data_IF_967703815689
#
_entry.id   IF_967703815689
#
_cell.length_a   1.000
_cell.length_b   1.000
_cell.length_c   1.000
_cell.angle_alpha   90.00
_cell.angle_beta   90.00
_cell.angle_gamma   90.00
#
_symmetry.space_group_name_H-M   'P 1'
#
loop_
_entity.id
_entity.type
_entity.pdbx_description
1 polymer ?
#
# COMPACT_ATOMS: atom_id res chain seq x y z
N UNK A 1 -55.65 13.97 -24.27
CA UNK A 1 -55.75 13.15 -25.01
C UNK A 1 -56.23 11.55 -23.87
N UNK A 2 -57.00 11.08 -23.51
CA UNK A 2 -57.15 10.04 -23.06
C UNK A 2 -57.43 8.60 -23.43
N UNK A 3 -56.61 7.74 -22.97
CA UNK A 3 -57.00 6.57 -23.41
C UNK A 3 -57.24 5.72 -22.33
N UNK A 4 -58.34 4.70 -21.59
CA UNK A 4 -58.87 4.06 -20.97
C UNK A 4 -58.19 2.94 -20.56
N UNK A 5 -58.81 2.26 -19.65
CA UNK A 5 -58.48 0.68 -19.20
C UNK A 5 -59.79 0.07 -19.66
N UNK A 6 -59.21 -1.30 -20.35
CA UNK A 6 -60.29 -2.24 -20.20
C UNK A 6 -59.86 -3.79 -19.97
N UNK A 7 -60.83 -3.99 -18.70
CA UNK A 7 -60.71 -4.99 -17.87
C UNK A 7 -61.32 -6.30 -18.67
N UNK A 8 -60.80 -7.38 -18.74
CA UNK A 8 -61.17 -8.46 -19.24
C UNK A 8 -61.53 -9.71 -18.40
N UNK A 9 -62.32 -10.21 -17.95
CA UNK A 9 -62.35 -11.41 -17.04
C UNK A 9 -62.56 -12.50 -17.79
N UNK A 10 -61.73 -13.80 -17.25
CA UNK A 10 -61.85 -15.13 -18.11
C UNK A 10 -62.45 -15.71 -16.68
N UNK A 11 -63.38 -16.71 -17.19
CA UNK A 11 -63.92 -17.49 -16.11
C UNK A 11 -63.31 -18.91 -15.56
N UNK A 12 -63.63 -19.51 -14.47
CA UNK A 12 -63.47 -20.40 -13.94
C UNK A 12 -64.15 -21.79 -14.68
N UNK A 13 -63.37 -22.97 -15.69
CA UNK A 13 -63.78 -24.23 -15.77
C UNK A 13 -63.08 -25.29 -14.66
N UNK A 14 -64.28 -25.83 -14.13
CA UNK A 14 -63.89 -26.79 -12.89
C UNK A 14 -63.52 -28.25 -14.10
N UNK A 15 -62.51 -28.83 -13.53
CA UNK A 15 -62.15 -30.27 -13.98
C UNK A 15 -62.28 -31.31 -12.84
N UNK A 16 -62.88 -32.29 -12.89
CA UNK A 16 -62.24 -33.85 -12.06
C UNK A 16 -61.05 -33.81 -11.63
N UNK A 17 -61.24 -34.69 -10.63
CA UNK A 17 -59.89 -35.47 -9.73
C UNK A 17 -59.75 -36.92 -10.88
N UNK A 18 -58.69 -36.62 -11.14
CA UNK A 18 -58.01 -38.53 -11.83
C UNK A 18 -57.26 -39.04 -10.59
N UNK A 19 -57.83 -39.95 -10.05
CA UNK A 19 -56.15 -40.55 -9.17
C UNK A 19 -55.94 -41.55 -10.21
N UNK A 20 -54.50 -41.29 -9.84
CA UNK A 20 -53.22 -42.20 -10.72
C UNK A 20 -52.71 -42.91 -9.57
N UNK A 21 -52.54 -44.07 -9.00
CA UNK A 21 -51.89 -44.79 -7.62
C UNK A 21 -50.37 -44.88 -8.86
N UNK A 22 -49.49 -44.14 -8.19
CA UNK A 22 -48.33 -44.21 -8.56
C UNK A 22 -47.60 -45.19 -7.41
N UNK A 23 -47.07 -46.18 -7.35
CA UNK A 23 -46.29 -47.26 -6.95
C UNK A 23 -44.84 -46.72 -6.89
N UNK A 24 -44.65 -46.31 -5.47
CA UNK A 24 -43.06 -45.79 -5.22
C UNK A 24 -42.22 -46.64 -5.23
N UNK A 25 -41.53 -47.16 -6.13
CA UNK A 25 -39.93 -48.22 -6.13
C UNK A 25 -39.20 -47.22 -5.73
N UNK A 26 -38.72 -47.54 -4.37
CA UNK A 26 -37.72 -46.98 -3.30
C UNK A 26 -36.32 -47.02 -3.82
N UNK A 27 -35.95 -46.30 -4.56
CA UNK A 27 -34.53 -45.49 -5.08
C UNK A 27 -33.89 -44.79 -4.33
N UNK A 28 -33.27 -45.44 -2.91
CA UNK A 28 -32.62 -44.86 -2.29
C UNK A 28 -30.91 -44.61 -2.90
N UNK A 29 -31.32 -43.53 -3.98
CA UNK A 29 -30.01 -43.11 -4.28
C UNK A 29 -29.29 -42.38 -3.43
N UNK A 30 -28.18 -42.50 -3.23
CA UNK A 30 -26.86 -41.63 -2.29
C UNK A 30 -27.29 -40.54 -3.23
N UNK A 31 -27.39 -39.33 -3.32
CA UNK A 31 -26.64 -38.74 -3.82
C UNK A 31 -25.52 -38.07 -3.39
N UNK A 32 -24.54 -37.87 -3.98
CA UNK A 32 -22.94 -37.22 -3.71
C UNK A 32 -23.69 -36.09 -2.66
N UNK A 33 -23.34 -36.15 -1.53
CA UNK A 33 -23.02 -35.21 -0.61
C UNK A 33 -22.13 -33.96 -1.26
N UNK A 34 -23.19 -32.99 -1.20
CA UNK A 34 -22.13 -31.83 -2.05
C UNK A 34 -21.29 -31.78 -1.27
N UNK A 35 -19.87 -31.47 -1.72
CA UNK A 35 -18.16 -30.95 -1.06
C UNK A 35 -18.94 -30.23 0.21
N UNK A 36 -18.52 -29.96 1.76
CA UNK A 36 -18.89 -29.81 2.45
C UNK A 36 -18.34 -28.05 2.63
N UNK A 37 -17.77 -27.74 1.62
CA UNK A 37 -16.97 -26.67 1.37
C UNK A 37 -17.15 -25.78 -0.02
N UNK A 38 -18.70 -25.89 -0.71
CA UNK A 38 -18.73 -24.87 -1.37
C UNK A 38 -18.59 -23.49 -0.86
N UNK A 39 -18.05 -22.70 -0.17
CA UNK A 39 -17.83 -21.57 0.51
C UNK A 39 -17.76 -20.56 -0.30
N UNK A 40 -17.52 -19.48 0.11
CA UNK A 40 -17.21 -18.17 -1.19
C UNK A 40 -16.10 -17.36 0.39
N UNK A 41 -15.21 -16.40 -0.12
CA UNK A 41 -14.71 -16.01 0.58
C UNK A 41 -14.35 -14.54 0.09
N UNK A 42 -15.00 -13.69 1.01
CA UNK A 42 -15.12 -12.50 0.30
C UNK A 42 -13.06 -11.43 0.71
N UNK A 43 -13.27 -11.01 -0.43
CA UNK A 43 -11.47 -10.38 -0.18
C UNK A 43 -12.12 -8.65 -1.18
N UNK A 44 -11.61 -8.00 0.42
CA UNK A 44 -11.14 -6.90 -0.45
C UNK A 44 -10.01 -6.32 -0.45
N UNK A 45 -9.48 -5.81 -1.64
CA UNK A 45 -8.12 -4.92 -2.52
C UNK A 45 -7.93 -4.04 -2.75
N UNK A 46 -7.35 -3.06 -2.31
CA UNK A 46 -6.68 -1.58 -2.94
C UNK A 46 -5.89 -1.53 -4.29
N UNK A 47 -6.52 -2.45 -5.42
CA UNK A 47 -5.58 -2.72 -6.74
C UNK A 47 -6.21 -1.97 -7.44
N UNK A 48 -5.32 -1.71 -8.63
CA UNK A 48 -5.99 -0.92 -10.21
C UNK A 48 -6.67 -2.46 -10.92
N UNK A 49 -7.49 -1.61 -11.82
CA UNK A 49 -8.10 -2.51 -12.78
C UNK A 49 -7.11 -3.56 -13.72
N UNK A 50 -6.16 -3.48 -13.95
CA UNK A 50 -5.14 -4.52 -14.31
C UNK A 50 -4.49 -5.28 -13.73
N UNK A 51 -4.23 -4.56 -12.26
CA UNK A 51 -3.72 -5.15 -11.38
C UNK A 51 -4.80 -6.40 -10.88
N UNK A 52 -6.15 -6.19 -10.63
CA UNK A 52 -7.03 -7.22 -10.19
C UNK A 52 -7.79 -8.41 -11.31
N UNK A 53 -6.98 -8.18 -12.77
CA UNK A 53 -7.15 -9.14 -13.57
C UNK A 53 -6.23 -9.95 -13.23
N UNK A 54 -4.72 -9.79 -13.01
CA UNK A 54 -4.03 -10.79 -12.71
C UNK A 54 -4.17 -11.12 -11.19
N UNK A 55 -4.70 -10.63 -10.33
CA UNK A 55 -4.96 -11.07 -9.40
C UNK A 55 -6.07 -12.08 -9.32
N UNK A 56 -6.76 -11.95 -9.75
CA UNK A 56 -8.21 -13.04 -10.15
C UNK A 56 -7.55 -14.62 -11.06
N UNK A 57 -6.47 -13.93 -11.88
CA UNK A 57 -5.55 -15.53 -12.23
C UNK A 57 -4.64 -16.21 -11.20
N UNK A 58 -4.16 -15.13 -10.32
CA UNK A 58 -3.46 -15.88 -9.15
C UNK A 58 -4.67 -16.53 -8.36
N UNK A 59 -5.72 -15.91 -7.76
CA UNK A 59 -6.56 -16.56 -7.01
C UNK A 59 -7.31 -17.89 -7.33
N UNK A 60 -7.54 -18.14 -8.74
CA UNK A 60 -7.48 -19.69 -9.20
C UNK A 60 -6.97 -20.77 -8.70
N UNK A 61 -5.63 -20.86 -8.37
CA UNK A 61 -5.09 -21.98 -8.10
C UNK A 61 -5.25 -21.72 -6.33
N UNK A 62 -5.78 -21.06 -5.33
CA UNK A 62 -6.28 -21.23 -4.43
C UNK A 62 -7.64 -21.80 -4.26
N UNK A 63 -8.49 -21.14 -5.33
CA UNK A 63 -9.79 -21.51 -5.57
C UNK A 63 -9.84 -23.19 -5.82
N UNK A 64 -8.71 -23.72 -6.89
CA UNK A 64 -8.66 -25.05 -7.01
C UNK A 64 -8.78 -25.85 -5.94
N UNK A 65 -7.49 -25.77 -5.30
CA UNK A 65 -7.26 -26.34 -3.94
C UNK A 65 -7.84 -26.23 -2.79
N UNK A 66 -8.89 -25.56 -2.99
CA UNK A 66 -9.92 -25.51 -1.75
C UNK A 66 -10.76 -25.99 -1.79
N UNK A 67 -11.25 -26.09 -3.30
CA UNK A 67 -12.90 -26.20 -3.72
C UNK A 67 -13.81 -24.90 -3.53
N UNK A 68 -13.93 -23.60 -3.58
CA UNK A 68 -14.19 -22.49 -2.83
C UNK A 68 -13.95 -21.62 -4.24
N UNK A 69 -15.20 -20.36 -4.11
CA UNK A 69 -15.03 -18.89 -5.02
C UNK A 69 -14.49 -17.90 -4.00
N UNK A 70 -13.68 -17.03 -4.68
CA UNK A 70 -12.89 -15.82 -4.27
C UNK A 70 -13.54 -14.47 -4.63
N UNK A 71 -14.56 -13.80 -3.81
CA UNK A 71 -14.94 -12.87 -4.39
C UNK A 71 -14.33 -11.59 -4.29
N UNK A 72 -13.37 -11.24 -5.17
CA UNK A 72 -12.72 -10.48 -5.25
C UNK A 72 -13.26 -8.93 -5.60
N UNK A 73 -13.21 -7.78 -4.41
CA UNK A 73 -13.90 -6.34 -4.64
C UNK A 73 -12.60 -5.55 -4.18
N UNK A 74 -12.49 -4.68 -5.43
CA UNK A 74 -11.23 -3.59 -5.63
C UNK A 74 -11.86 -2.41 -5.49
N UNK A 75 -10.94 -1.80 -4.59
CA UNK A 75 -11.72 -0.60 -4.00
C UNK A 75 -10.69 0.17 -3.47
N UNK A 76 -11.01 1.48 -3.09
CA UNK A 76 -9.76 2.50 -1.71
C UNK A 76 -9.81 1.86 -0.83
N UNK A 77 -8.51 1.98 -0.65
CA UNK A 77 -8.06 1.59 0.69
C UNK A 77 -9.17 2.54 2.10
N UNK A 78 -9.49 3.62 1.63
CA UNK A 78 -10.69 4.35 2.78
C UNK A 78 -12.04 4.13 2.80
N UNK A 79 -12.15 2.98 1.34
CA UNK A 79 -13.21 2.45 1.23
C UNK A 79 -13.59 1.21 1.96
N UNK A 80 -12.58 0.27 1.95
CA UNK A 80 -12.09 -1.23 2.49
C UNK A 80 -12.59 -0.66 3.75
N UNK A 81 -11.22 0.40 4.71
CA UNK A 81 -11.53 0.71 6.17
C UNK A 81 -12.90 1.19 6.92
N UNK A 82 -13.58 2.17 5.84
CA UNK A 82 -14.64 2.80 6.30
C UNK A 82 -16.23 1.17 6.26
N UNK A 83 -15.80 -0.04 5.15
CA UNK A 83 -16.78 -1.19 5.38
C UNK A 83 -16.41 -1.81 6.97
N UNK A 84 -14.77 -2.38 6.77
CA UNK A 84 -14.44 -2.88 8.29
C UNK A 84 -14.81 -2.36 9.59
N UNK A 85 -14.60 -1.31 9.47
CA UNK A 85 -15.38 -0.13 11.08
C UNK A 85 -16.52 -0.24 11.02
N UNK A 86 -16.94 -0.21 10.09
CA UNK A 86 -19.12 -0.78 10.19
C UNK A 86 -18.99 -2.01 10.44
N UNK A 87 -18.80 -2.50 9.93
CA UNK A 87 -19.24 -4.11 10.13
C UNK A 87 -18.47 -4.84 11.52
N UNK A 88 -17.40 -4.37 11.58
CA UNK A 88 -16.86 -4.70 13.27
C UNK A 88 -17.67 -3.87 14.13
N UNK A 89 -18.43 -2.83 14.24
CA UNK A 89 -19.35 -2.59 14.68
C UNK A 89 -20.89 -2.81 15.33
N UNK A 90 -21.19 -3.46 13.89
CA UNK A 90 -22.23 -4.39 13.97
C UNK A 90 -22.25 -5.44 14.32
N UNK A 91 -20.61 -6.08 14.23
CA UNK A 91 -20.72 -7.36 15.17
C UNK A 91 -21.48 -8.60 13.80
N UNK A 92 -21.20 -8.64 12.83
CA UNK A 92 -21.65 -8.93 11.50
C UNK A 92 -21.37 -8.37 10.31
N UNK A 93 -20.71 -8.74 9.38
CA UNK A 93 -19.89 -8.50 8.03
C UNK A 93 -20.18 -9.19 6.68
N UNK A 94 -19.90 -8.67 6.05
CA UNK A 94 -19.70 -9.35 4.92
C UNK A 94 -18.03 -9.93 4.44
N UNK A 95 -17.14 -8.99 4.61
CA UNK A 95 -15.86 -9.08 4.41
C UNK A 95 -15.21 -10.11 5.23
N UNK A 96 -14.56 -11.43 4.85
CA UNK A 96 -13.76 -12.09 5.44
C UNK A 96 -12.27 -11.45 5.29
N UNK A 97 -11.77 -10.42 4.15
CA UNK A 97 -10.08 -10.51 4.32
C UNK A 97 -10.26 -8.95 3.84
N UNK A 98 -9.60 -8.07 4.34
CA UNK A 98 -9.50 -6.57 4.09
C UNK A 98 -8.06 -6.37 4.10
N UNK A 99 -7.73 -6.03 2.83
CA UNK A 99 -6.44 -4.62 2.99
C UNK A 99 -6.16 -3.28 3.03
N UNK A 100 -5.41 -3.24 4.25
CA UNK A 100 -5.35 -1.42 4.34
C UNK A 100 -3.82 -0.92 3.73
N UNK A 101 -4.22 0.12 4.34
CA UNK A 101 -2.55 0.81 3.94
C UNK A 101 -1.50 0.79 5.51
N UNK A 102 -0.65 0.71 5.66
CA UNK A 102 0.00 0.94 6.66
C UNK A 102 -0.38 1.95 7.61
N UNK A 103 -0.35 2.98 6.97
CA UNK A 103 -1.34 4.51 7.59
C UNK A 103 -2.68 3.95 8.41
N UNK A 104 -3.09 3.02 8.19
CA UNK A 104 -4.63 2.90 8.67
C UNK A 104 -4.73 1.54 9.66
N UNK A 105 -3.40 1.25 9.88
CA UNK A 105 -3.69 -0.28 10.99
C UNK A 105 -3.99 -0.23 11.93
N UNK A 106 -3.31 1.38 12.67
CA UNK A 106 -3.31 1.80 13.88
C UNK A 106 -4.95 2.10 14.10
N UNK A 107 -6.34 2.39 13.10
CA UNK A 107 -7.23 2.60 13.53
C UNK A 107 -7.86 1.36 13.17
N UNK A 108 -7.39 0.34 12.73
CA UNK A 108 -8.48 -0.73 12.36
C UNK A 108 -8.33 -1.94 13.20
N UNK A 109 -7.00 -1.70 14.08
CA UNK A 109 -6.67 -3.05 14.70
C UNK A 109 -7.83 -3.77 15.89
N UNK A 110 -8.37 -2.63 16.28
CA UNK A 110 -9.62 -3.13 17.23
C UNK A 110 -11.21 -3.93 16.23
N UNK A 111 -10.79 -4.21 14.72
CA UNK A 111 -11.61 -4.73 14.15
C UNK A 111 -11.54 -5.99 13.54
N UNK A 112 -10.41 -6.28 14.02
CA UNK A 112 -9.93 -7.75 13.25
C UNK A 112 -9.16 -8.54 14.32
N UNK A 113 -8.89 -10.01 13.25
CA UNK A 113 -8.34 -10.84 14.18
C UNK A 113 -7.16 -10.72 14.88
N UNK A 114 -6.18 -11.69 15.93
CA UNK A 114 -5.58 -11.96 16.17
C UNK A 114 -4.59 -13.20 14.62
N UNK A 115 -3.41 -13.67 14.27
CA UNK A 115 -3.23 -13.92 13.40
C UNK A 115 -2.02 -14.89 14.46
N UNK A 116 -1.72 -14.81 15.53
CA UNK A 116 -0.48 -15.74 15.97
C UNK A 116 0.15 -17.36 15.65
N UNK A 117 -1.81 -17.96 15.92
CA UNK A 117 -1.55 -19.01 15.23
C UNK A 117 -2.13 -19.52 14.38
N UNK A 118 -2.38 -18.59 13.04
CA UNK A 118 -2.52 -18.66 12.21
C UNK A 118 -1.21 -18.62 10.82
N UNK A 119 -0.48 -17.86 11.24
CA UNK A 119 0.77 -17.58 10.38
C UNK A 119 2.11 -18.46 10.83
N UNK A 120 2.84 -19.25 9.86
CA UNK A 120 3.45 -19.51 10.21
C UNK A 120 5.22 -19.01 10.31
N UNK A 121 5.59 -19.54 11.61
CA UNK A 121 6.57 -18.94 11.87
C UNK A 121 8.02 -18.41 10.75
N UNK A 122 7.93 -19.69 9.88
CA UNK A 122 8.99 -19.13 8.23
C UNK A 122 8.54 -18.47 7.83
N UNK A 123 7.27 -17.80 7.57
CA UNK A 123 7.27 -16.47 7.01
C UNK A 123 7.34 -15.41 7.16
N UNK A 124 7.86 -15.07 8.53
CA UNK A 124 8.98 -14.04 8.95
C UNK A 124 9.87 -13.35 8.10
N UNK A 125 10.47 -14.37 7.59
CA UNK A 125 12.01 -14.13 6.68
C UNK A 125 11.43 -13.93 5.25
N UNK A 126 10.07 -14.21 4.66
CA UNK A 126 9.86 -13.14 3.37
C UNK A 126 9.77 -11.90 3.29
N UNK A 127 9.65 -11.32 4.04
CA UNK A 127 9.65 -10.04 4.34
C UNK A 127 10.41 -9.02 5.02
N UNK A 128 10.97 -7.98 5.12
CA UNK A 128 11.73 -6.55 5.80
C UNK A 128 10.72 -7.38 7.41
N UNK A 129 11.94 -6.84 8.73
CA UNK A 129 11.60 -7.18 9.88
C UNK A 129 10.73 -5.77 10.14
N UNK A 130 10.97 -5.12 9.43
CA UNK A 130 10.05 -3.32 9.73
C UNK A 130 8.63 -3.81 9.08
N UNK A 131 8.62 -4.60 8.55
CA UNK A 131 7.05 -4.55 8.39
C UNK A 131 6.48 -5.79 9.13
N UNK A 132 6.49 -6.63 9.78
CA UNK A 132 6.27 -7.76 10.83
C UNK A 132 5.75 -7.20 11.63
N UNK A 133 7.18 -5.98 12.38
CA UNK A 133 6.86 -4.97 13.69
C UNK A 133 5.70 -4.11 13.19
N UNK A 134 5.56 -3.36 12.46
CA UNK A 134 4.08 -2.80 11.63
C UNK A 134 3.43 -3.23 11.84
N UNK A 135 2.80 -4.60 11.82
CA UNK A 135 2.00 -5.61 12.30
C UNK A 135 1.33 -5.68 13.03
N UNK A 136 2.08 -5.78 13.68
CA UNK A 136 1.70 -5.75 15.77
C UNK A 136 1.24 -4.70 16.58
N UNK A 137 0.05 -5.18 17.59
CA UNK A 137 -0.52 -4.28 18.29
C UNK A 137 -0.77 -5.57 19.86
N UNK A 138 -0.13 -4.77 20.68
CA UNK A 138 -0.39 -4.83 21.44
C UNK A 138 0.30 -6.28 22.29
N UNK A 139 1.28 -6.44 21.40
CA UNK A 139 1.92 -7.63 21.46
C UNK A 139 1.51 -9.25 20.48
N UNK A 140 -0.10 -8.92 19.82
CA UNK A 140 -0.64 -10.19 18.93
C UNK A 140 -0.17 -9.63 17.35
N UNK A 141 -0.26 -10.09 16.73
CA UNK A 141 0.09 -10.20 15.13
C UNK A 141 -1.37 -9.86 14.60
N UNK A 142 -1.97 -8.33 14.42
CA UNK A 142 -3.00 -8.36 13.56
C UNK A 142 -2.94 -8.32 12.16
N UNK A 143 -2.39 -8.46 11.56
CA UNK A 143 -2.11 -7.96 10.26
C UNK A 143 -0.79 -8.82 9.65
N UNK A 144 -0.75 -9.45 8.36
CA UNK A 144 -0.03 -10.32 7.50
C UNK A 144 0.61 -8.77 6.43
N UNK A 145 1.95 -8.39 5.71
CA UNK A 145 2.14 -8.44 5.09
C UNK A 145 2.31 -8.53 3.51
N UNK A 146 1.62 -8.00 2.27
CA UNK A 146 0.47 -8.65 1.49
C UNK A 146 1.49 -7.83 0.35
N UNK A 147 0.95 -6.75 -0.10
CA UNK A 147 1.44 -5.81 -1.61
C UNK A 147 2.54 -4.65 -1.02
N UNK A 148 3.99 -5.15 -0.61
CA UNK A 148 4.46 -3.95 0.62
C UNK A 148 5.59 -3.20 -0.92
N UNK A 149 6.15 -2.49 -1.15
CA UNK A 149 6.92 -1.46 -1.73
C UNK A 149 7.45 -0.72 -0.84
N UNK A 150 8.57 -0.10 -1.52
CA UNK A 150 9.25 1.24 -1.00
C UNK A 150 9.95 2.23 -2.15
N UNK A 151 10.18 3.28 -2.02
CA UNK A 151 10.61 4.23 -3.15
C UNK A 151 12.05 3.65 -3.04
N UNK A 152 12.72 4.27 -4.61
CA UNK A 152 14.27 3.89 -4.88
C UNK A 152 14.34 5.47 -5.35
N UNK A 153 15.57 5.63 -5.99
CA UNK A 153 15.90 6.44 -6.49
C UNK A 153 15.78 5.94 -8.27
N UNK A 154 14.71 6.63 -9.35
CA UNK A 154 14.85 6.33 -10.60
C UNK A 154 16.08 7.47 -11.36
N UNK A 155 16.69 6.82 -12.17
CA UNK A 155 17.42 8.11 -12.84
C UNK A 155 17.21 7.27 -14.34
N UNK A 156 17.74 8.63 -15.22
CA UNK A 156 17.56 8.35 -16.65
C UNK A 156 19.23 8.24 -16.92
N UNK A 157 19.23 6.90 -17.06
CA UNK A 157 20.51 6.10 -17.31
C UNK A 157 21.84 7.23 -18.27
N UNK A 158 21.34 7.48 -19.43
CA UNK A 158 21.88 8.31 -20.41
C UNK A 158 22.42 9.48 -20.15
N UNK A 159 21.68 10.05 -18.85
CA UNK A 159 21.79 11.66 -18.41
C UNK A 159 22.42 11.19 -17.22
N UNK A 160 22.48 9.67 -16.31
CA UNK A 160 22.98 9.86 -15.00
C UNK A 160 23.55 8.41 -14.65
N UNK A 161 24.73 8.47 -15.85
CA UNK A 161 25.39 7.51 -15.57
C UNK A 161 26.01 6.49 -14.26
N UNK A 162 26.21 7.53 -13.47
CA UNK A 162 26.71 7.28 -12.34
C UNK A 162 26.13 8.20 -10.99
N UNK A 163 24.73 7.14 -11.17
CA UNK A 163 23.58 7.83 -9.77
C UNK A 163 24.40 8.30 -8.56
N UNK A 164 24.06 9.49 -7.97
CA UNK A 164 24.52 10.16 -6.49
C UNK A 164 24.63 8.95 -5.68
N UNK A 165 25.67 8.45 -4.69
CA UNK A 165 24.86 7.81 -3.57
C UNK A 165 24.79 8.69 -2.63
N UNK A 166 25.25 10.04 -2.18
CA UNK A 166 25.25 10.50 -0.92
C UNK A 166 24.20 11.62 -1.46
N UNK A 167 24.39 12.48 -0.12
CA UNK A 167 23.40 13.76 -0.39
C UNK A 167 24.27 14.76 -0.65
N UNK A 168 25.99 14.86 -0.24
CA UNK A 168 26.30 15.95 -0.93
C UNK A 168 26.41 15.62 -2.60
N UNK A 169 26.63 14.50 -3.04
CA UNK A 169 26.73 13.97 -5.02
C UNK A 169 25.58 14.33 -5.47
N UNK A 170 24.20 14.42 -4.59
CA UNK A 170 23.08 14.57 -5.45
C UNK A 170 22.94 16.06 -5.64
N UNK A 171 23.77 16.95 -4.02
CA UNK A 171 23.12 18.38 -4.38
C UNK A 171 24.28 19.25 -5.78
N UNK A 172 25.39 18.39 -5.43
CA UNK A 172 26.28 18.50 -6.70
C UNK A 172 26.05 18.19 -8.32
N UNK A 173 25.38 17.11 -8.14
CA UNK A 173 24.44 16.68 -9.23
C UNK A 173 23.37 17.93 -9.44
N UNK A 174 22.50 18.28 -8.71
CA UNK A 174 21.57 19.39 -8.86
C UNK A 174 22.25 20.59 -9.36
N UNK A 175 23.14 21.11 -8.34
CA UNK A 175 24.13 22.58 -9.18
C UNK A 175 24.50 22.28 -10.52
N UNK A 176 25.04 21.29 -11.17
CA UNK A 176 25.28 21.36 -12.24
C UNK A 176 24.23 21.15 -13.15
N UNK A 177 23.72 20.80 -13.36
CA UNK A 177 22.08 20.19 -13.67
C UNK A 177 20.59 20.85 -13.25
N UNK A 178 20.45 22.30 -13.16
CA UNK A 178 19.43 23.11 -12.52
C UNK A 178 18.12 22.16 -12.75
N UNK A 179 17.20 22.13 -12.59
CA UNK A 179 15.88 21.26 -12.13
C UNK A 179 15.84 20.04 -13.32
N UNK A 180 17.09 19.22 -13.35
CA UNK A 180 16.83 17.79 -13.57
C UNK A 180 16.70 16.96 -12.04
N UNK A 181 16.45 17.55 -11.25
CA UNK A 181 16.22 16.36 -10.12
C UNK A 181 14.87 16.91 -9.19
N UNK A 182 13.87 16.16 -9.14
CA UNK A 182 12.57 16.41 -8.52
C UNK A 182 12.35 15.95 -7.14
N UNK A 183 11.31 16.84 -6.22
CA UNK A 183 10.86 15.73 -5.06
C UNK A 183 9.36 16.03 -5.27
N UNK A 184 8.56 15.23 -4.94
CA UNK A 184 6.89 15.27 -4.71
C UNK A 184 6.34 16.46 -4.13
N UNK A 185 6.58 17.59 -4.14
CA UNK A 185 6.32 18.29 -3.41
C UNK A 185 4.45 19.20 -3.33
N UNK A 186 3.72 18.13 -3.94
CA UNK A 186 2.12 18.00 -4.28
C UNK A 186 2.39 17.72 -2.12
N UNK A 187 0.47 18.46 -1.65
CA UNK A 187 0.41 18.49 -0.82
C UNK A 187 -0.29 16.75 -0.81
N UNK A 188 -0.02 16.12 -0.17
CA UNK A 188 -0.69 14.71 -0.20
C UNK A 188 0.53 13.80 0.58
N UNK A 189 -0.05 12.42 0.83
CA UNK A 189 0.98 11.27 1.37
C UNK A 189 2.57 11.50 1.18
N UNK A 190 2.23 11.32 -0.42
CA UNK A 190 3.74 11.02 -1.11
C UNK A 190 4.67 11.83 -0.76
N UNK A 191 4.32 13.28 -0.60
CA UNK A 191 5.47 14.15 -0.31
C UNK A 191 5.53 13.68 1.40
N UNK A 192 5.24 13.54 2.08
CA UNK A 192 5.30 12.40 3.90
C UNK A 192 6.07 11.32 3.41
N UNK A 193 6.87 10.76 2.81
CA UNK A 193 6.83 9.86 2.20
C UNK A 193 8.51 10.59 1.75
N UNK A 194 8.62 11.53 0.81
CA UNK A 194 9.59 12.01 0.53
C UNK A 194 10.46 12.65 1.81
N UNK A 195 9.60 13.43 2.71
CA UNK A 195 10.62 13.92 3.82
C UNK A 195 10.83 13.27 4.86
N UNK A 196 10.49 12.18 5.23
CA UNK A 196 10.42 11.06 6.32
C UNK A 196 11.77 10.09 5.76
N UNK A 197 11.61 10.53 4.29
CA UNK A 197 13.61 9.81 3.86
C UNK A 197 14.49 10.48 4.01
N UNK A 198 14.14 11.88 3.80
CA UNK A 198 15.25 12.57 4.78
C UNK A 198 15.79 12.84 6.46
N UNK A 199 14.45 12.88 6.82
CA UNK A 199 14.54 12.93 8.14
C UNK A 199 15.31 11.61 8.87
N UNK A 200 14.86 10.56 8.46
CA UNK A 200 15.75 9.00 8.15
C UNK A 200 16.82 9.15 8.45
N UNK A 201 17.16 9.74 7.03
CA UNK A 201 18.86 10.04 6.61
C UNK A 201 19.56 10.79 6.83
N UNK A 202 19.35 11.87 7.61
CA UNK A 202 19.90 12.28 8.99
C UNK A 202 19.84 11.80 9.89
N UNK A 203 19.45 10.88 10.29
CA UNK A 203 18.88 9.71 11.87
C UNK A 203 18.01 10.49 12.75
N UNK A 204 16.99 11.21 12.12
CA UNK A 204 15.88 11.80 12.28
C UNK A 204 14.74 11.33 13.10
N UNK A 205 14.06 11.88 13.98
CA UNK A 205 13.04 11.51 14.88
C UNK A 205 11.42 12.17 14.06
N UNK A 206 10.17 11.57 13.19
CA UNK A 206 9.27 12.52 12.70
C UNK A 206 8.36 12.87 14.09
N UNK A 207 8.44 11.80 15.14
CA UNK A 207 7.81 12.43 16.27
C UNK A 207 7.96 13.37 16.94
N UNK A 208 9.25 13.68 16.89
CA UNK A 208 10.41 14.24 17.60
C UNK A 208 10.71 15.75 16.62
N UNK A 209 9.66 16.34 16.66
CA UNK A 209 10.40 17.95 14.78
C UNK A 209 11.32 18.56 15.74
N UNK A 210 11.39 18.65 16.98
CA UNK A 210 12.78 19.85 17.38
C UNK A 210 13.97 18.90 17.38
N UNK A 211 14.30 17.79 17.10
CA UNK A 211 15.36 16.89 16.98
C UNK A 211 16.31 17.69 16.56
N UNK A 212 17.87 17.70 16.50
CA UNK A 212 18.44 18.64 15.52
C UNK A 212 19.15 17.85 14.19
N UNK A 213 18.78 16.27 14.12
CA UNK A 213 18.98 15.94 13.20
C UNK A 213 17.56 16.05 12.40
N UNK A 214 16.53 16.31 12.32
CA UNK A 214 15.50 16.85 11.67
C UNK A 214 15.99 18.39 10.82
N UNK A 215 16.86 18.99 12.09
CA UNK A 215 16.91 20.14 11.02
C UNK A 215 18.54 19.81 9.74
N UNK A 216 18.83 19.20 10.57
CA UNK A 216 19.90 18.64 9.48
C UNK A 216 19.28 18.64 8.40
N UNK A 217 18.65 17.75 8.26
CA UNK A 217 17.80 17.33 7.08
C UNK A 217 16.91 18.57 6.44
N UNK A 218 16.53 19.10 7.09
CA UNK A 218 15.79 20.58 6.51
C UNK A 218 16.42 21.65 5.90
N UNK A 219 17.67 21.86 6.61
CA UNK A 219 18.95 22.35 6.21
C UNK A 219 19.56 22.15 4.70
N UNK A 220 19.87 20.71 4.58
CA UNK A 220 19.92 20.23 3.43
C UNK A 220 19.03 20.19 2.34
N UNK A 221 17.79 20.11 2.60
CA UNK A 221 16.80 20.27 1.90
C UNK A 221 16.58 21.91 1.32
N UNK A 222 16.83 22.55 1.85
CA UNK A 222 17.09 23.95 1.91
C UNK A 222 17.91 24.49 1.01
N UNK A 223 19.42 23.89 1.00
CA UNK A 223 20.36 23.71 0.22
C UNK A 223 20.13 23.31 -1.03
N UNK A 224 19.11 22.19 -1.09
CA UNK A 224 19.29 21.27 -2.80
C UNK A 224 18.00 21.92 -3.24
N UNK A 225 17.18 23.14 -2.56
CA UNK A 225 16.02 23.72 -3.12
C UNK A 225 16.09 24.81 -4.17
N UNK A 226 17.01 25.48 -4.62
CA UNK A 226 17.26 26.17 -5.52
C UNK A 226 17.26 25.61 -6.60
N UNK A 227 17.81 24.02 -6.98
CA UNK A 227 18.61 23.12 -8.09
C UNK A 227 17.36 21.98 -8.26
N UNK A 228 16.40 22.49 -7.95
CA UNK A 228 15.31 21.38 -7.94
C UNK A 228 14.24 21.69 -9.37
N UNK A 229 13.57 21.11 -9.65
CA UNK A 229 12.65 21.12 -10.91
C UNK A 229 11.15 22.32 -10.45
N UNK A 230 11.71 23.44 -10.61
CA UNK A 230 10.47 24.13 -9.89
C UNK A 230 8.65 23.69 -10.28
N UNK A 231 8.49 22.72 -10.89
CA UNK A 231 7.00 21.86 -10.52
C UNK A 231 7.49 20.68 -9.50
N UNK A 232 8.11 20.86 -8.85
CA UNK A 232 8.26 19.84 -7.68
C UNK A 232 6.80 20.09 -6.71
N UNK A 233 6.38 21.63 -6.83
CA UNK A 233 5.45 22.18 -5.94
C UNK A 233 4.43 21.08 -6.24
N UNK A 234 3.93 20.86 -7.29
CA UNK A 234 2.60 20.32 -8.05
C UNK A 234 2.95 18.65 -7.91
N UNK A 235 3.44 18.14 -8.55
CA UNK A 235 4.31 17.04 -9.17
C UNK A 235 3.79 16.17 -7.56
N UNK A 236 3.42 14.53 -8.11
CA UNK A 236 2.92 13.86 -7.69
C UNK A 236 3.43 12.29 -8.58
N UNK A 237 3.30 11.17 -7.93
CA UNK A 237 3.78 10.02 -8.53
C UNK A 237 4.11 9.89 -9.88
N UNK A 238 2.75 10.25 -10.29
CA UNK A 238 2.58 10.09 -12.06
C UNK A 238 3.43 11.40 -12.49
N UNK A 239 2.94 11.86 -12.26
CA UNK A 239 3.22 13.46 -13.00
C UNK A 239 5.07 13.63 -13.00
N UNK A 240 5.36 13.11 -12.15
CA UNK A 240 6.74 13.04 -12.32
C UNK A 240 7.10 11.80 -13.00
N UNK A 241 6.92 10.84 -13.14
CA UNK A 241 7.60 9.87 -14.01
C UNK A 241 7.20 10.15 -15.77
N UNK A 242 6.00 10.86 -15.48
CA UNK A 242 5.48 11.65 -17.04
C UNK A 242 6.62 12.47 -17.51
N UNK A 243 6.88 13.41 -16.36
CA UNK A 243 8.01 14.57 -16.69
C UNK A 243 9.15 13.88 -16.81
N UNK A 244 9.84 12.74 -16.48
CA UNK A 244 10.90 11.93 -16.65
C UNK A 244 11.13 11.06 -18.46
N UNK A 245 9.73 10.42 -18.60
CA UNK A 245 9.11 9.97 -19.93
C UNK A 245 9.26 11.13 -20.92
N UNK A 246 9.48 12.86 -20.66
CA UNK A 246 9.59 13.68 -21.61
C UNK A 246 11.11 14.18 -21.71
N UNK A 247 11.52 13.65 -20.83
CA UNK A 247 13.29 13.99 -20.29
C UNK A 247 13.54 15.17 -19.71
N UNK A 248 12.32 16.18 -19.38
CA UNK A 248 12.41 17.74 -18.61
C UNK A 248 13.25 17.03 -16.88
N UNK A 249 12.77 15.65 -16.59
CA UNK A 249 13.80 15.59 -15.60
C UNK A 249 14.43 14.35 -15.34
N UNK A 250 15.55 13.91 -14.67
CA UNK A 250 16.22 12.76 -15.02
C UNK A 250 16.69 12.32 -13.43
N UNK A 251 16.68 12.70 -12.35
CA UNK A 251 15.97 12.02 -10.95
C UNK A 251 15.21 12.53 -10.13
N UNK A 252 14.42 11.21 -9.83
CA UNK A 252 13.29 11.86 -8.68
C UNK A 252 13.33 10.10 -7.72
N UNK A 253 12.77 10.36 -6.82
CA UNK A 253 12.44 8.99 -6.05
C UNK A 253 10.70 8.49 -5.76
N UNK A 254 10.91 7.29 -6.70
CA UNK A 254 9.20 6.69 -6.80
C UNK A 254 9.60 5.29 -6.41
N UNK A 255 8.13 4.42 -6.92
CA UNK A 255 7.61 3.58 -6.23
C UNK A 255 7.95 2.61 -7.73
N UNK A 256 8.05 1.04 -6.92
CA UNK A 256 8.65 0.23 -8.11
C UNK A 256 7.38 0.11 -9.26
N UNK A 257 6.08 0.69 -9.56
CA UNK A 257 4.97 0.80 -10.32
C UNK A 257 6.46 1.82 -11.59
N UNK A 258 6.57 2.84 -11.35
CA UNK A 258 7.56 3.75 -12.14
C UNK A 258 8.07 2.96 -13.09
N UNK A 259 8.80 1.99 -13.19
CA UNK A 259 9.94 0.94 -13.90
C UNK A 259 8.69 0.76 -15.17
N UNK A 260 7.73 0.25 -14.67
CA UNK A 260 6.96 -0.47 -15.68
C UNK A 260 6.02 0.28 -16.38
N UNK A 261 5.73 1.46 -15.67
CA UNK A 261 5.21 2.61 -16.67
C UNK A 261 6.12 2.98 -17.80
N UNK A 262 7.34 3.41 -17.40
CA UNK A 262 8.27 4.13 -18.13
C UNK A 262 8.22 2.85 -19.35
N UNK A 263 8.41 2.18 -19.31
CA UNK A 263 8.21 0.40 -19.92
C UNK A 263 6.83 0.62 -20.97
N UNK A 264 6.25 0.87 -20.27
CA UNK A 264 4.56 1.08 -21.20
C UNK A 264 4.85 2.34 -22.16
N UNK A 265 5.59 3.29 -21.77
CA UNK A 265 5.88 4.51 -22.72
C UNK A 265 6.65 4.50 -24.23
N UNK A 266 7.19 3.17 -23.84
CA UNK A 266 8.40 2.68 -25.21
C UNK A 266 9.28 3.19 -24.33
N UNK A 267 10.09 3.21 -23.41
CA UNK A 267 11.30 3.63 -22.92
C UNK A 267 12.46 2.39 -22.64
N UNK A 268 13.44 2.64 -23.94
CA UNK A 268 13.99 1.27 -23.26
C UNK A 268 14.50 0.63 -21.86
N UNK A 269 14.63 -0.29 -21.25
CA UNK A 269 15.17 -0.77 -20.19
C UNK A 269 16.37 -0.33 -19.75
N UNK A 270 17.09 -0.17 -20.88
CA UNK A 270 18.54 0.78 -20.82
C UNK A 270 18.64 1.93 -20.26
N UNK A 271 17.57 2.91 -20.40
CA UNK A 271 17.64 4.19 -19.99
C UNK A 271 16.95 4.65 -19.05
N UNK A 272 16.05 3.82 -18.32
CA UNK A 272 16.03 4.30 -16.63
C UNK A 272 16.22 2.93 -15.64
N UNK A 273 17.24 3.11 -15.24
CA UNK A 273 17.49 2.53 -13.58
C UNK A 273 17.01 3.19 -12.62
N UNK A 274 16.57 2.01 -11.45
CA UNK A 274 16.62 2.12 -10.08
C UNK A 274 17.86 2.18 -9.44
N UNK A 275 18.32 3.09 -8.39
CA UNK A 275 19.49 3.13 -7.73
C UNK A 275 18.95 3.11 -6.42
N UNK A 276 20.10 2.83 -5.26
CA UNK A 276 19.61 3.25 -3.85
C UNK A 276 19.61 4.93 -3.81
N UNK A 277 18.72 4.90 -2.60
CA UNK A 277 18.52 6.50 -2.35
C UNK A 277 19.72 6.72 -1.93
N UNK A 278 20.12 8.30 -1.91
CA UNK A 278 21.40 8.65 -2.22
C UNK A 278 21.38 8.85 -0.24
N UNK A 279 22.41 8.16 0.43
CA UNK A 279 22.75 8.33 1.92
C UNK A 279 22.91 9.31 2.38
N UNK A 280 22.02 9.71 3.40
CA UNK A 280 22.11 11.24 4.73
C UNK A 280 23.38 10.94 5.55
N UNK A 281 23.83 11.57 6.70
CA UNK A 281 24.75 11.41 7.38
C UNK A 281 24.92 10.14 8.39
N UNK A 282 23.65 9.93 8.39
CA UNK A 282 23.04 8.76 9.19
C UNK A 282 22.62 7.21 8.78
N UNK A 283 23.09 7.41 6.91
CA UNK A 283 23.14 6.60 6.25
C UNK A 283 21.71 6.46 5.07
N UNK A 284 21.39 5.48 4.53
CA UNK A 284 20.47 5.51 3.77
C UNK A 284 19.19 4.85 4.69
N UNK A 285 17.84 5.51 3.95
CA UNK A 285 16.43 5.09 4.63
C UNK A 285 15.35 5.12 3.21
N UNK A 286 14.36 4.74 3.77
CA UNK A 286 13.27 4.47 2.64
C UNK A 286 11.86 3.87 3.17
N UNK A 287 11.03 4.81 2.39
CA UNK A 287 9.76 4.92 3.39
C UNK A 287 8.75 3.16 3.10
N UNK A 288 8.33 2.26 4.17
CA UNK A 288 7.38 1.26 4.19
C UNK A 288 6.17 1.93 3.62
N UNK A 289 5.68 1.30 2.69
CA UNK A 289 4.86 1.39 1.94
C UNK A 289 3.46 0.14 1.61
N UNK A 290 2.55 0.11 0.75
CA UNK A 290 1.80 -0.94 0.63
C UNK A 290 0.73 -1.74 1.39
N UNK A 291 0.16 -2.72 1.05
CA UNK A 291 -1.03 -3.06 1.69
C UNK A 291 -0.50 -4.43 2.70
N UNK A 292 -1.46 -4.28 4.00
CA UNK A 292 -1.12 -5.17 4.71
C UNK A 292 -3.00 -6.14 4.57
N UNK A 293 -2.60 -7.12 4.76
CA UNK A 293 -4.20 -7.92 4.69
C UNK A 293 -4.45 -8.19 6.42
N UNK A 294 -5.92 -8.55 6.68
CA UNK A 294 -6.17 -9.18 7.60
C UNK A 294 -7.48 -9.87 7.75
N UNK A 295 -7.66 -10.59 8.74
CA UNK A 295 -9.21 -10.94 8.97
C UNK A 295 -10.39 -10.36 9.48
N UNK A 296 -11.27 -9.60 9.06
CA UNK A 296 -12.24 -8.92 10.15
C UNK A 296 -12.80 -10.03 10.94
N UNK A 297 -12.99 -9.15 11.88
CA UNK A 297 -13.64 -9.75 13.04
C UNK A 297 -15.08 -10.21 12.95
N UNK A 298 -15.52 -9.63 12.23
CA UNK A 298 -16.73 -9.85 11.75
C UNK A 298 -17.17 -11.47 10.67
N UNK A 299 -15.93 -11.80 10.25
CA UNK A 299 -15.97 -12.51 9.07
C UNK A 299 -16.48 -13.86 8.72
N UNK A 300 -17.14 -13.67 7.81
CA UNK A 300 -18.70 -15.19 7.81
C UNK A 300 -17.48 -16.21 7.72
N UNK A 301 -16.84 -16.40 7.26
CA UNK A 301 -15.54 -17.32 7.10
C UNK A 301 -14.48 -17.58 7.38
N UNK A 302 -13.78 -17.46 8.93
CA UNK A 302 -12.83 -16.96 9.10
C UNK A 302 -11.80 -18.25 9.18
N UNK A 303 -12.14 -19.13 9.19
CA UNK A 303 -11.57 -20.66 8.75
C UNK A 303 -10.98 -20.66 7.36
N UNK A 304 -11.66 -19.98 6.47
CA UNK A 304 -11.04 -20.18 5.17
C UNK A 304 -10.83 -18.82 4.44
N UNK A 305 -10.38 -17.66 5.61
CA UNK A 305 -9.84 -16.69 5.66
C UNK A 305 -8.46 -16.73 6.11
N UNK A 306 -8.17 -17.67 6.78
CA UNK A 306 -6.20 -18.56 7.78
C UNK A 306 -6.35 -19.48 6.87
N UNK A 307 -6.97 -20.04 6.02
CA UNK A 307 -6.04 -20.91 5.09
C UNK A 307 -6.16 -19.91 4.05
N UNK A 308 -6.65 -18.87 3.40
CA UNK A 308 -6.25 -17.63 2.53
C UNK A 308 -4.38 -17.56 2.80
N UNK A 309 -4.52 -16.89 3.98
CA UNK A 309 -3.33 -16.06 4.70
C UNK A 309 -2.26 -17.23 4.86
N UNK A 310 -2.47 -17.97 5.02
CA UNK A 310 -1.53 -19.57 5.13
C UNK A 310 -1.03 -19.57 3.57
N UNK A 311 -2.10 -19.87 2.87
CA UNK A 311 -1.44 -19.98 1.19
C UNK A 311 -0.44 -18.75 0.60
N UNK A 312 -1.20 -17.43 0.98
CA UNK A 312 -0.95 -15.98 0.79
C UNK A 312 0.89 -16.24 1.12
N UNK A 313 1.01 -16.68 2.54
CA UNK A 313 2.65 -16.52 2.69
C UNK A 313 3.45 -17.91 2.57
N UNK A 314 3.23 -18.52 1.65
CA UNK A 314 4.22 -19.40 0.74
C UNK A 314 5.36 -18.57 -0.03
N UNK A 315 6.29 -19.39 0.22
CA UNK A 315 7.19 -18.66 -0.95
C UNK A 315 6.82 -18.18 -2.43
N UNK A 316 6.24 -19.85 -2.61
CA UNK A 316 5.78 -19.85 -4.59
C UNK A 316 4.84 -19.06 -4.95
N UNK A 317 3.41 -18.53 -3.37
CA UNK A 317 2.58 -17.80 -3.98
C UNK A 317 3.11 -16.43 -4.36
N UNK A 318 3.86 -15.99 -3.04
CA UNK A 318 4.73 -14.61 -3.23
C UNK A 318 5.73 -14.50 -3.99
N UNK A 319 5.91 -15.37 -4.91
CA UNK A 319 7.29 -15.48 -6.01
C UNK A 319 6.44 -15.65 -7.62
N UNK A 320 5.24 -15.64 -7.26
CA UNK A 320 4.07 -15.72 -8.45
C UNK A 320 4.14 -14.45 -8.54
N UNK A 321 3.40 -13.80 -7.20
CA UNK A 321 2.69 -12.53 -7.00
C UNK A 321 4.33 -11.58 -7.34
N UNK A 322 5.40 -11.68 -7.59
CA UNK A 322 6.55 -11.30 -7.61
C UNK A 322 6.33 -11.13 -8.99
N UNK A 323 6.30 -12.16 -9.87
CA UNK A 323 6.75 -12.36 -11.34
C UNK A 323 5.29 -11.67 -12.20
N UNK A 324 3.73 -11.83 -11.59
CA UNK A 324 3.04 -11.57 -12.60
C UNK A 324 2.38 -10.16 -12.45
N UNK A 325 2.62 -9.73 -11.07
CA UNK A 325 2.65 -8.34 -10.32
C UNK A 325 3.32 -7.37 -10.28
N UNK A 326 4.38 -7.78 -9.94
CA UNK A 326 5.64 -6.97 -9.69
C UNK A 326 5.65 -6.77 -8.40
N UNK A 327 5.33 -7.58 -7.41
CA UNK A 327 5.25 -6.78 -6.43
C UNK A 327 6.79 -7.55 -4.89
N UNK A 328 7.54 -6.96 -5.66
CA UNK A 328 8.87 -7.32 -5.29
C UNK A 328 9.27 -7.50 -3.43
N UNK A 329 8.24 -6.90 -3.11
CA UNK A 329 8.70 -6.55 -1.39
C UNK A 329 8.80 -7.50 -0.39
N UNK A 330 8.23 -9.24 -0.67
CA UNK A 330 8.39 -10.53 -0.29
C UNK A 330 9.89 -11.00 -1.48
N UNK A 331 9.46 -11.85 -2.55
CA UNK A 331 10.73 -12.37 -3.06
C UNK A 331 11.26 -11.18 -4.12
N UNK A 332 12.75 -10.99 -4.38
CA UNK A 332 13.07 -10.21 -5.12
C UNK A 332 13.36 -10.94 -6.42
N UNK A 333 13.59 -10.28 -7.62
CA UNK A 333 13.51 -10.98 -9.20
C UNK A 333 14.41 -11.59 -8.79
N UNK A 334 14.59 -13.29 -10.01
CA UNK A 334 15.60 -13.85 -9.81
C UNK A 334 16.84 -12.76 -10.24
N UNK A 335 18.28 -13.57 -9.84
CA UNK A 335 19.30 -13.24 -10.15
C UNK A 335 19.87 -12.97 -11.67
N UNK A 336 20.35 -11.76 -11.86
CA UNK A 336 20.56 -11.84 -13.34
C UNK A 336 19.18 -11.80 -14.21
N UNK A 337 18.41 -11.81 -13.94
CA UNK A 337 17.44 -11.50 -14.85
C UNK A 337 17.11 -9.44 -15.15
N UNK A 338 16.28 -9.84 -16.34
CA UNK A 338 16.10 -8.00 -16.80
C UNK A 338 15.62 -7.20 -15.49
N UNK A 339 14.41 -7.98 -15.02
CA UNK A 339 13.94 -7.47 -13.69
C UNK A 339 14.54 -7.25 -12.94
N UNK A 340 15.92 -8.24 -12.57
CA UNK A 340 17.11 -7.90 -11.44
C UNK A 340 17.26 -6.61 -11.64
N UNK A 341 18.18 -6.55 -12.71
CA UNK A 341 18.62 -5.39 -13.10
C UNK A 341 17.83 -3.31 -13.14
N UNK A 342 16.91 -3.54 -13.38
CA UNK A 342 15.44 -2.67 -13.31
C UNK A 342 15.64 -2.60 -12.25
N UNK A 343 14.96 -3.05 -11.20
CA UNK A 343 14.64 -3.52 -9.47
C UNK A 343 16.02 -3.08 -8.50
N UNK A 344 17.12 -3.24 -9.10
CA UNK A 344 18.40 -3.24 -8.44
C UNK A 344 18.68 -2.50 -7.09
N UNK A 345 18.05 -0.96 -7.03
CA UNK A 345 17.70 -0.03 -6.44
C UNK A 345 16.72 -0.38 -4.98
N UNK A 346 15.52 -1.02 -5.64
CA UNK A 346 14.57 -1.37 -4.88
C UNK A 346 14.85 -2.40 -3.90
N UNK A 347 15.43 -3.26 -4.68
CA UNK A 347 16.64 -4.55 -3.88
C UNK A 347 17.78 -4.04 -2.68
N UNK A 348 18.62 -2.93 -2.91
CA UNK A 348 19.51 -2.83 -2.20
C UNK A 348 18.81 -1.84 -0.85
N UNK A 349 17.66 -1.56 -1.35
CA UNK A 349 16.99 -0.54 -0.23
C UNK A 349 16.29 -1.11 0.84
N UNK A 350 16.50 -2.58 0.47
CA UNK A 350 15.53 -3.38 1.46
C UNK A 350 15.57 -3.37 3.04
N UNK A 351 17.48 -3.28 3.28
CA UNK A 351 17.33 -3.20 4.56
C UNK A 351 17.17 -2.04 5.44
N UNK A 352 16.57 -1.24 4.62
CA UNK A 352 17.03 0.51 5.18
C UNK A 352 15.53 0.95 5.37
N UNK A 353 14.22 -0.10 4.96
CA UNK A 353 12.84 0.42 4.96
C UNK A 353 12.50 0.56 6.35
N UNK A 354 11.85 1.63 6.82
CA UNK A 354 11.47 1.93 7.60
C UNK A 354 9.98 2.17 7.74
N UNK A 355 9.25 1.74 8.80
CA UNK A 355 7.50 1.38 8.66
C UNK A 355 7.54 3.24 9.41
N UNK A 356 6.10 3.93 8.71
CA UNK A 356 5.76 5.00 9.00
C UNK A 356 5.03 5.44 10.43
N UNK A 357 5.30 6.26 11.40
CA UNK A 357 4.88 6.33 12.46
C UNK A 357 3.56 5.59 12.40
N UNK A 358 3.60 4.59 13.39
CA UNK A 358 1.97 4.48 14.17
C UNK A 358 1.61 5.28 14.99
N UNK A 359 0.37 6.02 14.81
CA UNK A 359 -0.21 6.79 15.73
C UNK A 359 -1.78 7.27 15.15
N UNK A 360 -2.52 7.54 16.09
CA UNK A 360 -4.28 7.85 15.72
C UNK A 360 -3.70 9.03 15.23
N UNK A 361 -3.15 9.78 15.50
CA UNK A 361 -3.18 11.10 14.84
C UNK A 361 -2.25 11.30 13.53
N UNK A 362 -1.53 9.94 12.98
CA UNK A 362 -0.86 10.14 11.72
C UNK A 362 -1.43 11.05 10.66
N UNK A 363 -2.47 10.97 10.26
CA UNK A 363 -3.20 12.25 9.46
C UNK A 363 -2.41 13.62 9.70
N UNK A 364 -2.88 13.83 10.83
CA UNK A 364 -2.51 15.66 11.05
C UNK A 364 -0.90 15.69 11.12
N UNK A 365 0.05 14.65 11.77
CA UNK A 365 1.51 14.39 11.74
C UNK A 365 2.00 14.71 9.55
N UNK A 366 1.31 13.83 9.56
CA UNK A 366 1.61 13.80 7.82
C UNK A 366 1.48 15.19 7.64
N UNK A 367 0.31 15.71 7.87
CA UNK A 367 -0.18 16.78 7.02
C UNK A 367 0.61 18.00 7.15
N UNK A 368 1.29 18.27 8.92
CA UNK A 368 2.25 18.81 9.88
C UNK A 368 3.71 18.72 8.50
N UNK A 369 4.31 17.62 8.18
CA UNK A 369 5.35 17.51 7.91
C UNK A 369 5.56 17.26 6.37
N UNK A 370 4.22 17.55 5.72
CA UNK A 370 4.06 18.24 4.40
C UNK A 370 4.08 19.56 3.97
N UNK A 371 3.77 20.49 5.19
CA UNK A 371 3.35 21.81 5.51
C UNK A 371 5.09 22.31 5.00
N UNK A 372 5.68 21.72 6.34
CA UNK A 372 7.16 22.14 7.08
C UNK A 372 7.81 21.60 5.52
N UNK A 373 7.66 20.52 4.83
CA UNK A 373 8.71 19.81 3.89
C UNK A 373 8.24 20.88 2.29
N UNK A 374 7.17 21.53 2.25
CA UNK A 374 7.03 22.66 0.96
C UNK A 374 7.18 24.22 1.70
N UNK A 375 7.42 24.15 2.65
CA UNK A 375 8.07 25.71 3.48
C UNK A 375 9.18 25.92 2.91
N UNK A 376 9.86 24.79 3.56
CA UNK A 376 11.63 25.03 3.08
C UNK A 376 11.66 24.65 1.70
N UNK A 377 11.21 23.57 0.83
CA UNK A 377 11.33 23.19 -0.66
C UNK A 377 11.04 25.01 -1.41
N UNK A 378 10.10 25.63 -1.29
CA UNK A 378 9.98 26.64 -1.72
C UNK A 378 10.06 28.13 -1.06
N UNK A 379 10.99 28.11 -0.57
CA UNK A 379 11.84 28.87 0.23
C UNK A 379 10.97 30.01 1.20
N UNK A 380 9.31 29.34 1.19
CA UNK A 380 8.56 30.31 2.38
C UNK A 380 8.98 30.48 3.65
N UNK A 381 10.15 29.63 4.53
CA UNK A 381 10.35 29.78 5.63
C UNK A 381 12.05 28.87 5.87
N UNK A 382 12.91 29.65 6.42
CA UNK A 382 14.00 28.87 7.40
C UNK A 382 13.71 27.53 8.25
N UNK A 383 14.41 26.16 7.72
CA UNK A 383 14.84 25.51 8.30
C UNK A 383 14.10 25.45 9.61
N UNK A 384 14.69 25.89 10.44
CA UNK A 384 14.21 26.18 12.04
C UNK A 384 12.48 26.72 11.98
N UNK A 385 12.00 27.51 11.21
CA UNK A 385 11.45 27.91 11.55
C UNK A 385 10.05 26.74 10.85
N UNK A 386 10.49 26.58 10.21
CA UNK A 386 9.64 25.37 9.30
C UNK A 386 9.06 24.16 10.16
N UNK A 387 10.60 23.86 10.68
CA UNK A 387 10.32 22.76 11.82
C UNK A 387 9.36 23.02 13.45
N UNK A 388 9.85 24.58 13.79
CA UNK A 388 8.97 25.13 14.90
C UNK A 388 7.30 24.93 13.97
N UNK A 389 6.87 25.24 13.33
CA UNK A 389 5.42 25.48 12.59
C UNK A 389 5.12 23.49 12.86
N UNK A 390 5.62 22.40 12.63
CA UNK A 390 5.34 21.23 12.29
C UNK A 390 5.27 20.94 14.10
N UNK A 391 5.97 21.54 14.95
CA UNK A 391 6.19 21.29 16.40
C UNK A 391 4.61 21.90 16.68
N UNK A 392 4.14 23.07 16.69
CA UNK A 392 3.11 23.94 16.70
C UNK A 392 2.11 22.79 16.47
N UNK A 393 1.97 22.31 15.16
CA UNK A 393 0.61 21.94 14.73
C UNK A 393 0.81 20.08 15.53
N UNK A 394 1.59 19.56 15.84
CA UNK A 394 1.80 17.86 16.13
C UNK A 394 1.49 18.32 17.48
N UNK A 395 1.31 19.25 17.99
CA UNK A 395 1.27 19.43 20.12
C UNK A 395 -0.37 19.90 20.28
N UNK A 396 -0.80 20.84 18.90
CA UNK A 396 -2.23 21.39 19.47
C UNK A 396 -3.29 19.95 18.96
N UNK A 397 -2.76 19.12 18.84
CA UNK A 397 -3.82 17.49 18.75
C UNK A 397 -3.73 17.21 19.81
N UNK A 398 -2.71 17.04 20.74
CA UNK A 398 -2.92 16.78 21.98
C UNK A 398 -3.49 17.49 23.14
N UNK A 399 -4.30 18.63 22.97
CA UNK A 399 -4.74 19.07 23.93
C UNK A 399 -6.20 19.56 23.01
N UNK A 400 -6.79 18.94 22.19
CA UNK A 400 -7.92 19.36 21.55
C UNK A 400 -9.17 18.38 21.91
N UNK A 401 -9.08 17.64 22.15
CA UNK A 401 -10.15 16.44 22.69
C UNK A 401 -10.62 16.32 24.64
N UNK A 402 -12.01 16.48 24.16
CA UNK A 402 -12.56 16.28 25.37
C UNK A 402 -11.73 14.69 25.63
N UNK A 403 -11.69 14.61 26.85
CA UNK A 403 -11.95 12.39 27.11
C UNK A 403 -11.81 11.41 26.36
N UNK A 404 -10.88 11.74 25.18
CA UNK A 404 -10.30 10.85 24.35
C UNK A 404 -9.47 10.50 24.31
N UNK A 405 -8.44 9.42 24.39
CA UNK A 405 -7.46 9.10 25.19
C UNK A 405 -6.37 9.67 23.98
N UNK A 406 -5.09 10.36 25.15
CA UNK A 406 -4.30 11.36 24.28
C UNK A 406 -3.79 10.63 23.20
N UNK A 407 -3.49 11.26 22.12
CA UNK A 407 -2.67 10.96 20.93
C UNK A 407 -1.19 10.10 21.53
N UNK A 408 -1.34 9.00 21.85
CA UNK A 408 -0.58 7.91 22.17
C UNK A 408 0.38 7.26 20.75
N UNK A 409 1.68 8.12 20.51
CA UNK A 409 2.61 6.99 19.72
C UNK A 409 3.13 6.01 20.83
N UNK A 410 3.12 4.91 20.30
CA UNK A 410 3.34 3.68 20.38
C UNK A 410 4.98 3.60 19.89
#
# INVERSE_FOLDING_TARGET
>A
MGYRCESRQIQAMAALPLTLMLVAAGFSGCAPKAPENSGRLTLALAVFPNEAVKYRAFLKDFENRNHVKVDLIAQSYADILRALLAEGSAGRGSLDLAELDLSMLVRAHGSVRALDTIVPPEAASLFPAAAWNAARFDGHLLFVPHRLMWPAMISNRLEVPNPPATWNALLEFARRHPGKVVLKGARYEGATCDVLTFLWGAGGNPLDPGSPANLRAFEFLAELAPYLNPESAVYREMSVVDAQARGSVWIHFNWPFAIGYLKSKGLAPSVDLSAPIPSGPDGAATVLGGGYLAIARSAPHPKLAAAFIRYLLTRDAQARLSRELGWYGSVAPPAGSEQAKLYAGFVAMRPYVRARPASDCYAQLSNAWQRGFRAVLFRDAAPAVALAEVASMTRLGKSSAPARRPCACR
#
